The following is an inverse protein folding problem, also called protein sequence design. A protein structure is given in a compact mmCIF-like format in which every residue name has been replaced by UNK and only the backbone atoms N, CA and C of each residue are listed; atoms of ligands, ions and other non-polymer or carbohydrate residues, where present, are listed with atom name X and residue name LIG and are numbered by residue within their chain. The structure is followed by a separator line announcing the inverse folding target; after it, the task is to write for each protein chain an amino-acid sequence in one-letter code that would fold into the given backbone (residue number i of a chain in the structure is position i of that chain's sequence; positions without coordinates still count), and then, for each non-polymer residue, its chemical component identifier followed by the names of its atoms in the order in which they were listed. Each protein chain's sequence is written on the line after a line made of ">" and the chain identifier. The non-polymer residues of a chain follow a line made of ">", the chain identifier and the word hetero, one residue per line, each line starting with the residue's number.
data_IF_344125251040
#
_entry.id   IF_344125251040
#
_cell.length_a   1.000
_cell.length_b   1.000
_cell.length_c   1.000
_cell.angle_alpha   90.00
_cell.angle_beta   90.00
_cell.angle_gamma   90.00
#
_symmetry.space_group_name_H-M   'P 1'
#
loop_
_entity.id
_entity.type
_entity.pdbx_description
1 polymer ?
#
# COMPACT_ATOMS: atom_id res chain seq x y z
N UNK A 1 -11.56 -4.36 2.52
CA UNK A 1 -11.04 -3.03 3.57
C UNK A 1 -10.20 -2.10 2.81
N UNK A 2 -10.51 -0.85 3.51
CA UNK A 2 -10.32 0.31 2.70
C UNK A 2 -8.79 0.68 2.85
N UNK A 3 -8.04 0.97 1.54
CA UNK A 3 -6.75 1.05 1.52
C UNK A 3 -6.08 2.09 0.75
N UNK A 4 -4.81 2.65 0.46
CA UNK A 4 -3.96 3.63 -0.04
C UNK A 4 -3.10 2.23 -0.89
N UNK A 5 -3.43 2.47 -2.75
CA UNK A 5 -2.75 1.84 -3.37
C UNK A 5 -2.26 2.15 -4.54
N UNK A 6 -1.27 2.07 -5.21
CA UNK A 6 -0.54 2.21 -6.35
C UNK A 6 -1.58 1.58 -7.62
N UNK A 7 -2.88 2.05 -7.90
CA UNK A 7 -3.62 1.35 -9.06
C UNK A 7 -2.31 1.90 -10.52
N UNK A 8 -1.56 2.57 -10.85
CA UNK A 8 -0.98 2.74 -11.86
C UNK A 8 0.82 3.13 -11.65
N UNK A 9 1.26 3.06 -12.09
CA UNK A 9 2.94 3.96 -12.42
C UNK A 9 3.65 5.27 -13.20
N UNK A 10 3.63 6.29 -12.79
CA UNK A 10 3.83 7.24 -13.49
C UNK A 10 5.20 8.03 -13.04
N UNK A 11 6.10 8.22 -13.45
CA UNK A 11 7.85 8.49 -13.14
C UNK A 11 7.67 9.94 -13.38
N UNK A 12 7.04 10.77 -13.66
CA UNK A 12 6.65 11.85 -14.01
C UNK A 12 5.66 12.81 -13.26
N UNK A 13 4.32 12.00 -13.07
CA UNK A 13 3.22 11.94 -11.75
C UNK A 13 2.43 11.24 -11.03
N UNK A 14 3.82 10.52 -10.38
CA UNK A 14 3.25 9.77 -9.62
C UNK A 14 2.22 10.03 -8.65
N UNK A 15 1.55 10.93 -8.09
CA UNK A 15 0.31 10.66 -8.04
C UNK A 15 -0.93 10.33 -8.46
N UNK A 16 -0.87 10.73 -9.66
CA UNK A 16 -1.80 10.09 -10.52
C UNK A 16 -2.34 8.30 -10.25
N UNK A 17 -1.02 7.77 -10.07
CA UNK A 17 -0.95 6.26 -9.73
C UNK A 17 -1.95 6.00 -8.88
N UNK A 18 -2.17 6.43 -7.97
CA UNK A 18 -2.15 6.83 -6.22
C UNK A 18 -4.05 6.91 -6.40
N UNK A 19 -3.92 5.26 -5.48
CA UNK A 19 -5.77 5.80 -4.96
C UNK A 19 -6.07 5.37 -3.96
N UNK A 20 -7.35 5.63 -3.28
CA UNK A 20 -7.48 5.02 -2.37
C UNK A 20 -9.15 4.41 -2.30
N UNK A 21 -9.62 3.14 -2.08
CA UNK A 21 -10.44 2.16 -2.37
C UNK A 21 -10.38 1.02 -1.10
N UNK A 22 -11.72 0.02 -1.82
CA UNK A 22 -11.89 -1.02 -1.36
C UNK A 22 -10.94 -2.27 -2.01
N UNK A 23 -9.96 -2.73 -1.26
CA UNK A 23 -9.14 -3.93 -1.42
C UNK A 23 -9.98 -5.46 -0.62
N UNK A 24 -9.32 -6.58 -1.18
CA UNK A 24 -9.77 -7.54 -0.81
C UNK A 24 -9.13 -7.46 0.78
N UNK A 25 -9.87 -8.30 2.01
CA UNK A 25 -9.40 -8.47 2.99
C UNK A 25 -8.20 -9.75 3.09
N UNK A 26 -7.19 -9.10 3.56
CA UNK A 26 -5.90 -10.24 3.66
C UNK A 26 -6.08 -11.25 4.66
N UNK A 27 -5.62 -12.62 3.73
CA UNK A 27 -5.17 -13.92 4.50
C UNK A 27 -4.41 -13.81 5.37
N UNK A 28 -4.96 -14.23 6.38
CA UNK A 28 -3.90 -14.55 7.60
C UNK A 28 -2.99 -15.88 7.64
N UNK A 29 -1.82 -16.00 7.46
CA UNK A 29 -1.32 -17.05 6.74
C UNK A 29 -0.95 -17.70 8.33
N UNK A 30 -0.48 -18.81 8.89
CA UNK A 30 0.07 -19.48 10.21
C UNK A 30 0.96 -18.49 11.04
N UNK A 31 0.89 -18.39 11.99
CA UNK A 31 1.94 -17.56 12.91
C UNK A 31 1.89 -16.06 12.71
N UNK A 32 0.61 -15.54 11.40
CA UNK A 32 1.02 -14.07 11.54
C UNK A 32 -0.90 -13.48 12.16
N UNK A 33 -0.32 -12.17 12.53
CA UNK A 33 -1.85 -11.81 13.38
C UNK A 33 -2.35 -10.35 12.31
N UNK A 34 -3.42 -10.09 12.29
CA UNK A 34 -4.43 -9.36 11.82
C UNK A 34 -4.02 -8.23 12.93
N UNK A 35 -3.80 -6.76 12.11
CA UNK A 35 -3.69 -5.98 13.03
C UNK A 35 -4.56 -4.48 12.29
N UNK A 36 -5.42 -4.30 13.19
CA UNK A 36 -6.35 -3.08 12.81
C UNK A 36 -5.96 -1.84 12.35
N UNK A 37 -5.18 -1.67 11.73
CA UNK A 37 -4.70 0.00 11.68
C UNK A 37 -5.02 1.01 12.04
N UNK A 38 -4.90 2.11 12.88
CA UNK A 38 -4.91 2.85 13.35
C UNK A 38 -4.35 4.56 13.23
N UNK A 39 -3.04 4.15 12.77
CA UNK A 39 -2.03 5.37 11.65
C UNK A 39 -1.01 4.52 10.54
N UNK A 40 -1.25 4.84 9.81
CA UNK A 40 0.20 4.92 9.17
C UNK A 40 0.85 6.18 8.49
N UNK A 41 2.20 5.88 8.33
CA UNK A 41 3.32 6.96 8.10
C UNK A 41 3.11 7.08 6.33
N UNK A 42 3.77 8.62 6.20
CA UNK A 42 4.03 8.56 4.33
C UNK A 42 5.57 8.70 4.53
N UNK A 43 5.71 7.84 3.43
CA UNK A 43 7.77 7.59 3.45
C UNK A 43 7.69 8.09 1.88
N UNK A 44 9.01 8.80 1.74
CA UNK A 44 9.50 9.27 0.72
C UNK A 44 9.25 7.37 -0.21
N UNK A 45 9.63 6.53 -0.29
CA UNK A 45 9.83 5.34 -1.08
C UNK A 45 7.94 4.82 -1.10
N UNK A 46 6.79 5.37 -1.17
CA UNK A 46 5.31 5.26 -1.20
C UNK A 46 5.91 6.31 -3.28
N UNK A 47 6.32 7.35 -2.96
CA UNK A 47 6.50 8.04 -3.91
C UNK A 47 7.50 7.12 -5.31
N UNK A 48 8.72 6.81 -4.41
CA UNK A 48 9.54 5.58 -4.97
C UNK A 48 8.65 4.43 -6.04
N UNK A 49 7.32 3.74 -5.51
CA UNK A 49 7.14 2.90 -5.83
C UNK A 49 6.19 3.36 -7.11
N UNK A 50 5.42 4.61 -6.95
CA UNK A 50 4.46 5.55 -7.90
C UNK A 50 5.35 5.74 -8.91
N UNK A 51 6.83 6.36 -8.74
CA UNK A 51 7.57 6.03 -10.18
C UNK A 51 7.98 4.88 -10.74
N UNK A 52 7.82 3.98 -10.17
CA UNK A 52 8.57 2.67 -10.89
C UNK A 52 9.72 2.08 -10.30
N UNK A 53 10.29 2.55 -8.91
CA UNK A 53 11.20 1.99 -8.45
C UNK A 53 11.00 1.44 -7.65
N UNK A 54 11.55 -0.23 -7.57
CA UNK A 54 10.88 -1.10 -7.36
C UNK A 54 10.04 -1.84 -7.10
N UNK A 55 9.02 -1.18 -7.89
CA UNK A 55 7.69 -1.93 -7.76
C UNK A 55 7.38 -1.86 -9.42
N UNK A 56 7.07 -3.09 -9.86
CA UNK A 56 6.59 -3.21 -11.41
C UNK A 56 5.06 -3.29 -11.72
N UNK A 57 4.54 -2.76 -12.78
CA UNK A 57 3.56 -3.12 -13.34
C UNK A 57 2.49 -4.09 -13.10
N UNK A 58 3.11 -5.39 -13.19
CA UNK A 58 2.51 -6.70 -13.22
C UNK A 58 2.42 -6.60 -11.77
N UNK A 59 2.79 -6.11 -10.90
CA UNK A 59 2.40 -6.21 -9.15
C UNK A 59 1.35 -5.08 -8.79
N UNK A 60 0.96 -4.64 -10.08
CA UNK A 60 -0.28 -3.70 -9.73
C UNK A 60 -1.59 -4.80 -9.63
N UNK A 61 -2.89 -4.05 -9.16
CA UNK A 61 -2.58 -2.84 -7.56
C UNK A 61 -1.81 -3.38 -6.66
N UNK A 62 -1.41 -2.49 -5.97
CA UNK A 62 -0.48 -2.63 -4.94
C UNK A 62 -0.53 -1.97 -3.71
N UNK A 63 -1.08 -2.43 -2.28
CA UNK A 63 -0.98 -1.15 -0.83
C UNK A 63 0.11 -0.80 -0.42
N UNK A 64 0.57 0.58 -0.38
CA UNK A 64 1.60 0.86 0.10
C UNK A 64 1.55 1.11 1.34
N UNK A 65 2.85 1.98 1.66
CA UNK A 65 3.34 2.08 2.93
C UNK A 65 3.70 0.97 3.79
N UNK A 66 4.91 1.58 4.20
CA UNK A 66 5.97 0.51 4.86
C UNK A 66 5.92 0.62 6.82
N UNK A 67 5.02 1.97 7.63
CA UNK A 67 4.99 1.62 9.15
C UNK A 67 3.59 2.20 9.21
N UNK A 68 3.42 1.74 10.10
CA UNK A 68 2.26 1.26 10.83
C UNK A 68 1.51 1.61 12.10
N UNK A 69 1.02 1.65 12.86
CA UNK A 69 0.34 1.50 14.17
C UNK A 69 -0.62 0.92 14.45
N UNK A 70 -1.45 0.00 15.14
CA UNK A 70 -2.59 -0.35 15.08
C UNK A 70 -2.92 -1.29 16.64
N UNK A 71 -3.59 -2.03 16.69
CA UNK A 71 -4.01 -3.56 17.54
C UNK A 71 -4.62 -4.37 16.89
N UNK A 72 -3.82 -5.24 17.89
CA UNK A 72 -4.52 -6.83 17.33
C UNK A 72 -5.34 -7.28 18.68
N UNK A 73 -6.36 -7.48 18.36
CA UNK A 73 -7.15 -7.78 19.55
C UNK A 73 -8.01 -6.83 19.77
#
# INVERSE_FOLDING_TARGET
>A
MLAVYAADIDREDPLRGLEIGERPEPEVPAGFTLVTMRAASLNHHDLWSLRGVGLKREALPMTLGCDAAGLDE
#
